data_IF_342785662178
#
_entry.id   IF_342785662178
#
_cell.length_a   1.000
_cell.length_b   1.000
_cell.length_c   1.000
_cell.angle_alpha   90.00
_cell.angle_beta   90.00
_cell.angle_gamma   90.00
#
_symmetry.space_group_name_H-M   'P 1'
#
loop_
_entity.id
_entity.type
_entity.pdbx_description
1 polymer ?
#
# COMPACT_ATOMS: atom_id res chain seq x y z
N UNK A 1 32.17 28.65 6.82
CA UNK A 1 32.09 27.27 7.32
C UNK A 1 31.26 26.00 6.73
N UNK A 2 31.61 24.90 6.00
CA UNK A 2 31.20 24.04 5.57
C UNK A 2 30.54 23.13 6.90
N UNK A 3 29.35 22.61 6.87
CA UNK A 3 28.92 21.92 8.39
C UNK A 3 29.66 20.82 7.44
N UNK A 4 29.89 20.37 8.67
CA UNK A 4 30.94 18.32 8.70
C UNK A 4 29.92 17.27 8.49
N UNK A 5 29.12 17.56 7.22
CA UNK A 5 28.56 15.87 6.91
C UNK A 5 28.65 15.15 7.63
N UNK A 6 28.45 14.32 9.06
CA UNK A 6 28.62 12.84 9.51
C UNK A 6 27.75 11.66 8.37
N UNK A 7 28.79 11.46 7.30
CA UNK A 7 28.36 10.17 6.50
C UNK A 7 27.39 9.11 7.30
N UNK A 8 26.13 8.57 7.64
CA UNK A 8 26.09 7.58 7.88
C UNK A 8 26.66 6.70 7.23
N UNK A 9 27.26 5.35 7.88
CA UNK A 9 28.20 4.03 7.40
C UNK A 9 26.60 3.21 6.32
N UNK A 10 27.51 2.76 5.69
CA UNK A 10 26.64 1.89 4.98
C UNK A 10 26.09 1.12 5.48
N UNK A 11 26.54 0.40 7.03
CA UNK A 11 25.83 -0.82 7.84
C UNK A 11 24.52 0.07 8.58
N UNK A 12 24.67 1.59 8.33
CA UNK A 12 23.53 1.98 9.04
C UNK A 12 22.46 1.91 7.80
N UNK A 13 23.00 2.17 6.52
CA UNK A 13 22.23 2.28 5.71
C UNK A 13 21.11 1.16 5.44
N UNK A 14 22.05 0.14 5.13
CA UNK A 14 21.67 -1.31 5.29
C UNK A 14 20.56 -1.67 6.08
N UNK A 15 20.71 -1.72 7.04
CA UNK A 15 19.66 -1.56 8.41
C UNK A 15 18.73 -1.54 8.41
N UNK A 16 18.37 -0.26 7.92
CA UNK A 16 17.84 0.61 7.80
C UNK A 16 16.44 0.71 6.52
N UNK A 17 17.29 0.05 5.62
CA UNK A 17 16.52 -0.37 4.43
C UNK A 17 15.72 -1.55 4.88
N UNK A 18 16.61 -2.58 6.10
CA UNK A 18 15.83 -3.91 5.81
C UNK A 18 14.72 -3.87 7.06
N UNK A 19 14.66 -2.89 7.74
CA UNK A 19 13.48 -2.84 9.07
C UNK A 19 12.59 -2.19 8.10
N UNK A 20 12.64 -1.12 7.28
CA UNK A 20 11.69 -0.48 6.38
C UNK A 20 11.22 -1.48 5.48
N UNK A 21 11.60 -2.54 4.96
CA UNK A 21 10.95 -3.86 4.10
C UNK A 21 9.96 -3.91 4.94
N UNK A 22 10.45 -4.56 6.10
CA UNK A 22 9.64 -5.52 6.88
C UNK A 22 8.74 -5.03 7.83
N UNK A 23 9.01 -4.04 8.06
CA UNK A 23 8.45 -3.08 8.97
C UNK A 23 6.96 -3.29 8.70
N UNK A 24 5.82 -2.97 7.59
CA UNK A 24 4.34 -2.66 6.95
C UNK A 24 3.96 -4.17 7.15
N UNK A 25 5.06 -4.89 6.70
CA UNK A 25 4.39 -6.63 7.30
C UNK A 25 4.26 -6.74 8.49
N UNK A 26 5.23 -6.28 9.44
CA UNK A 26 5.40 -6.37 10.85
C UNK A 26 4.30 -5.89 11.86
N UNK A 27 3.94 -4.78 10.99
CA UNK A 27 2.75 -3.94 11.67
C UNK A 27 1.08 -3.90 11.02
N UNK A 28 0.79 -4.72 9.72
CA UNK A 28 0.36 -5.64 9.37
C UNK A 28 -0.24 -6.88 10.10
N UNK A 29 0.46 -7.62 10.64
CA UNK A 29 0.90 -9.08 11.09
C UNK A 29 0.00 -8.46 12.72
N UNK A 30 0.62 -7.40 13.14
CA UNK A 30 0.81 -7.23 14.99
C UNK A 30 -1.28 -7.04 14.99
N UNK A 31 -1.30 -6.18 13.98
CA UNK A 31 -3.03 -5.47 14.21
C UNK A 31 -3.97 -6.54 13.43
N UNK A 32 -3.86 -7.50 12.23
CA UNK A 32 -4.60 -8.50 11.73
C UNK A 32 -4.38 -9.88 12.23
N UNK A 33 -3.59 -9.95 12.69
CA UNK A 33 -2.79 -11.83 13.18
C UNK A 33 -2.64 -11.17 14.66
N UNK A 34 -2.19 -10.80 15.51
CA UNK A 34 -1.76 -11.32 16.98
C UNK A 34 -2.40 -10.52 17.87
N UNK A 35 -3.20 -9.59 17.78
CA UNK A 35 -3.79 -8.75 18.61
C UNK A 35 -5.42 -8.81 18.18
N UNK A 36 -5.58 -9.91 17.47
CA UNK A 36 -7.21 -10.14 17.11
C UNK A 36 -7.99 -9.91 18.36
N UNK A 37 -7.66 -10.87 19.29
CA UNK A 37 -8.19 -10.83 20.37
C UNK A 37 -8.28 -10.16 21.50
N UNK A 38 -7.22 -9.05 21.41
CA UNK A 38 -6.72 -7.95 22.20
C UNK A 38 -8.28 -6.98 22.78
N UNK A 39 -7.92 -6.47 23.52
CA UNK A 39 -9.12 -5.06 23.64
C UNK A 39 -8.81 -3.96 22.26
N UNK A 40 -10.18 -3.90 21.74
CA UNK A 40 -9.98 -2.73 20.89
C UNK A 40 -9.25 -1.12 21.00
N UNK A 41 -8.98 -0.97 22.27
CA UNK A 41 -7.88 0.14 22.87
C UNK A 41 -6.68 -0.36 21.98
N UNK A 42 -6.26 -1.66 22.39
CA UNK A 42 -4.91 -1.79 22.35
C UNK A 42 -4.77 -2.27 20.83
N UNK A 43 -5.07 -3.02 20.19
CA UNK A 43 -5.34 -2.94 19.07
C UNK A 43 -4.85 -1.84 17.70
N UNK A 44 -5.97 -1.02 18.46
CA UNK A 44 -6.03 0.64 17.60
C UNK A 44 -4.66 1.35 17.88
N UNK A 45 -4.34 1.44 19.44
CA UNK A 45 -3.11 1.94 19.64
C UNK A 45 -1.84 1.51 18.51
N UNK A 46 -1.89 -0.02 19.02
CA UNK A 46 -0.49 -0.89 18.00
C UNK A 46 -0.76 -0.52 16.83
N UNK A 47 -2.32 -0.54 16.01
CA UNK A 47 -1.46 0.31 14.45
C UNK A 47 -1.53 1.98 14.27
N UNK A 48 -2.22 2.49 15.08
CA UNK A 48 -1.75 4.21 14.99
C UNK A 48 -0.36 4.17 15.37
N UNK A 49 0.50 3.59 16.34
CA UNK A 49 1.60 3.71 17.01
C UNK A 49 2.61 3.00 15.42
N UNK A 50 1.92 2.00 14.95
CA UNK A 50 2.95 1.33 13.92
C UNK A 50 3.37 1.93 12.76
N UNK A 51 1.77 3.02 12.19
CA UNK A 51 1.65 3.26 10.94
C UNK A 51 2.71 4.72 11.69
N UNK A 52 2.19 5.25 12.45
CA UNK A 52 2.99 6.43 12.40
C UNK A 52 4.44 6.26 12.62
N UNK A 53 5.31 5.48 13.01
CA UNK A 53 6.56 4.77 12.63
C UNK A 53 6.65 4.48 11.56
N UNK A 54 6.13 3.69 11.15
CA UNK A 54 5.98 3.71 9.34
C UNK A 54 6.67 4.62 8.20
N UNK A 55 5.27 5.47 8.68
CA UNK A 55 5.17 7.04 7.99
C UNK A 55 6.42 7.78 8.71
N UNK A 56 7.03 8.19 9.94
CA UNK A 56 7.54 9.03 10.71
C UNK A 56 9.21 8.42 10.04
N UNK A 57 9.59 7.12 9.54
CA UNK A 57 11.09 6.38 9.52
C UNK A 57 11.58 7.82 8.60
N UNK A 58 11.04 7.16 7.09
CA UNK A 58 11.62 8.11 6.25
C UNK A 58 12.24 9.61 6.30
N UNK A 59 11.42 10.37 7.00
CA UNK A 59 11.82 11.58 6.90
C UNK A 59 12.79 11.99 8.31
N UNK A 60 12.52 11.04 9.27
CA UNK A 60 13.37 11.48 10.43
C UNK A 60 14.85 10.66 9.91
N UNK A 61 15.01 9.46 9.11
CA UNK A 61 16.25 8.85 8.20
C UNK A 61 16.82 10.25 7.57
N UNK A 62 16.11 10.64 6.66
CA UNK A 62 16.46 11.44 5.44
C UNK A 62 17.00 12.80 6.55
N UNK A 63 16.10 14.06 6.65
CA UNK A 63 16.60 14.54 7.15
C UNK A 63 16.81 15.34 8.49
N UNK A 64 17.29 14.06 9.14
CA UNK A 64 17.65 14.00 10.49
C UNK A 64 18.84 13.60 10.41
N UNK A 65 19.38 12.61 10.17
CA UNK A 65 20.26 11.51 9.69
C UNK A 65 20.97 11.71 8.66
N UNK A 66 20.49 11.67 7.46
CA UNK A 66 21.25 12.10 6.15
C UNK A 66 21.37 12.98 6.26
N UNK A 67 20.69 13.88 6.61
CA UNK A 67 20.64 15.79 6.36
C UNK A 67 20.48 15.97 5.28
N UNK A 68 19.59 15.05 4.13
CA UNK A 68 19.47 15.09 2.57
C UNK A 68 18.43 16.12 2.44
N UNK A 69 17.96 17.14 1.33
CA UNK A 69 17.01 17.68 1.19
C UNK A 69 15.93 17.02 0.23
N UNK A 70 14.34 16.91 0.59
CA UNK A 70 14.01 16.46 -0.20
C UNK A 70 13.43 17.67 -1.97
N UNK A 71 13.72 16.98 -2.73
CA UNK A 71 13.57 17.67 -4.30
C UNK A 71 12.46 17.21 -4.67
N UNK A 72 10.80 17.89 -4.74
CA UNK A 72 10.23 17.50 -5.38
C UNK A 72 10.26 17.63 -6.95
N UNK A 73 10.29 16.84 -7.77
CA UNK A 73 10.10 16.59 -9.33
C UNK A 73 8.44 16.68 -9.46
N UNK A 74 8.56 17.86 -10.27
CA UNK A 74 6.91 18.21 -11.31
C UNK A 74 6.75 16.89 -11.79
N UNK A 75 5.32 17.00 -11.84
CA UNK A 75 5.00 15.44 -13.24
C UNK A 75 4.94 16.00 -14.40
N UNK A 76 5.55 15.08 -14.98
CA UNK A 76 5.79 15.17 -16.87
C UNK A 76 3.80 14.69 -17.42
N UNK A 77 3.27 15.17 -18.49
CA UNK A 77 2.61 14.67 -19.02
C UNK A 77 2.16 13.41 -19.72
N UNK A 78 3.96 12.93 -20.39
CA UNK A 78 3.84 11.06 -20.12
C UNK A 78 4.15 10.37 -19.24
N UNK A 79 4.55 10.91 -18.28
CA UNK A 79 4.60 10.18 -16.90
C UNK A 79 3.12 9.73 -16.12
N UNK A 80 2.89 10.93 -16.00
CA UNK A 80 1.49 10.75 -15.63
C UNK A 80 0.25 10.19 -16.47
N UNK A 81 0.24 10.66 -17.97
CA UNK A 81 -0.56 9.74 -18.69
C UNK A 81 -0.17 8.26 -18.49
N UNK A 82 1.29 7.35 -18.54
CA UNK A 82 1.35 6.46 -18.41
C UNK A 82 1.18 6.03 -17.27
N UNK A 83 0.96 6.58 -16.01
CA UNK A 83 0.46 5.95 -14.78
C UNK A 83 -1.07 5.76 -14.79
N UNK A 84 -2.28 6.96 -15.27
CA UNK A 84 -3.59 7.00 -15.32
C UNK A 84 -4.06 5.97 -16.19
N UNK A 85 -3.17 5.70 -17.72
CA UNK A 85 -3.44 4.35 -18.29
C UNK A 85 -3.24 3.06 -17.64
N UNK A 86 -2.15 2.78 -16.50
CA UNK A 86 -1.74 1.79 -16.06
C UNK A 86 -2.90 1.51 -14.65
N UNK A 87 -3.49 2.86 -14.11
CA UNK A 87 -4.27 2.16 -12.92
C UNK A 87 -5.60 2.07 -13.65
N UNK A 88 -6.21 2.62 -14.70
CA UNK A 88 -7.20 2.70 -15.23
C UNK A 88 -7.40 1.10 -15.80
N UNK A 89 -6.47 0.48 -15.99
CA UNK A 89 -6.38 -0.82 -17.01
C UNK A 89 -6.30 -1.98 -15.55
N UNK A 90 -5.71 -1.73 -14.43
CA UNK A 90 -6.02 -2.31 -13.71
C UNK A 90 -7.09 -2.24 -13.19
N UNK A 91 -8.27 -1.42 -12.62
CA UNK A 91 -8.96 -1.30 -12.67
C UNK A 91 -10.29 -1.82 -13.31
N UNK A 92 -9.87 -1.67 -14.56
CA UNK A 92 -10.82 -2.56 -15.58
C UNK A 92 -10.30 -4.32 -15.31
N UNK A 93 -9.35 -4.34 -15.39
CA UNK A 93 -9.30 -5.89 -15.34
C UNK A 93 -9.67 -6.10 -13.43
N UNK A 94 -9.61 -5.79 -12.68
CA UNK A 94 -10.09 -5.54 -11.16
C UNK A 94 -11.52 -5.68 -11.18
N UNK A 95 -12.61 -5.47 -12.32
CA UNK A 95 -14.26 -5.27 -12.62
C UNK A 95 -14.24 -6.28 -13.12
N UNK A 96 -13.55 -6.74 -13.90
CA UNK A 96 -13.28 -8.14 -15.28
C UNK A 96 -13.26 -9.32 -14.41
N UNK A 97 -12.70 -9.15 -13.10
CA UNK A 97 -12.09 -10.40 -12.42
C UNK A 97 -13.11 -10.33 -11.30
N UNK A 98 -14.11 -9.29 -10.85
CA UNK A 98 -15.01 -9.54 -9.76
C UNK A 98 -15.84 -10.26 -10.28
N UNK A 99 -16.47 -9.37 -11.52
CA UNK A 99 -17.89 -9.82 -11.87
C UNK A 99 -17.82 -10.98 -12.35
N UNK A 100 -16.70 -11.85 -13.60
CA UNK A 100 -16.91 -13.03 -14.07
C UNK A 100 -16.41 -14.45 -12.75
N UNK A 101 -15.45 -14.08 -12.26
CA UNK A 101 -15.03 -14.70 -11.10
C UNK A 101 -15.53 -14.95 -10.02
N UNK A 102 -14.68 -13.78 -9.08
CA UNK A 102 -14.82 -13.34 -7.71
C UNK A 102 -15.75 -13.55 -6.96
N UNK A 103 -17.06 -13.07 -7.62
CA UNK A 103 -18.54 -13.02 -7.17
C UNK A 103 -18.87 -14.32 -7.61
N UNK A 104 -19.14 -14.33 -8.85
CA UNK A 104 -19.87 -15.97 -9.19
C UNK A 104 -19.87 -17.20 -8.07
N UNK A 105 -18.20 -16.88 -8.20
CA UNK A 105 -17.75 -18.08 -7.23
C UNK A 105 -17.70 -18.60 -5.80
N UNK A 106 -18.37 -17.08 -5.11
CA UNK A 106 -18.72 -16.85 -3.91
C UNK A 106 -17.42 -16.47 -3.22
N UNK A 107 -16.56 -16.19 -3.66
CA UNK A 107 -14.78 -15.89 -2.93
C UNK A 107 -15.22 -14.35 -2.74
N UNK A 108 -15.50 -13.61 -3.17
CA UNK A 108 -16.00 -12.20 -2.85
C UNK A 108 -18.23 -11.49 -3.16
N UNK A 109 -18.79 -12.40 -2.16
CA UNK A 109 -19.99 -12.32 -2.48
C UNK A 109 -20.68 -11.57 -0.93
N UNK A 110 -21.41 -10.75 -1.49
CA UNK A 110 -22.22 -10.08 -0.08
C UNK A 110 -22.29 -10.93 1.27
N UNK A 111 -22.77 -12.71 1.01
CA UNK A 111 -23.04 -13.48 1.77
C UNK A 111 -21.94 -14.51 2.35
N UNK A 112 -20.36 -14.25 1.51
CA UNK A 112 -18.95 -15.00 2.03
C UNK A 112 -18.66 -14.40 2.81
N UNK A 113 -17.72 -15.54 3.60
CA UNK A 113 -16.98 -14.87 4.56
C UNK A 113 -16.06 -13.65 4.55
N UNK A 114 -15.93 -14.06 3.07
CA UNK A 114 -14.61 -12.46 2.82
C UNK A 114 -15.92 -11.34 2.76
N UNK A 115 -16.74 -11.18 2.57
CA UNK A 115 -17.97 -10.24 1.91
C UNK A 115 -18.48 -10.13 3.98
N UNK A 116 -18.76 -10.77 4.94
CA UNK A 116 -18.93 -10.68 5.93
C UNK A 116 -18.03 -10.39 7.03
N UNK A 117 -16.57 -10.72 6.88
CA UNK A 117 -15.64 -9.93 7.25
C UNK A 117 -15.23 -8.10 6.98
N UNK A 118 -15.43 -8.05 5.83
CA UNK A 118 -15.65 -6.62 5.17
C UNK A 118 -16.74 -5.82 6.05
N UNK A 119 -17.87 -6.20 6.02
CA UNK A 119 -19.16 -5.98 6.27
C UNK A 119 -18.13 -5.19 7.75
N UNK A 120 -17.96 -6.40 8.74
CA UNK A 120 -17.70 -6.15 10.34
C UNK A 120 -16.52 -5.00 10.30
N UNK A 121 -15.65 -5.24 9.59
CA UNK A 121 -14.61 -4.53 9.49
C UNK A 121 -15.29 -2.96 9.16
N UNK A 122 -15.54 -2.55 7.96
CA UNK A 122 -16.43 -1.37 8.12
C UNK A 122 -17.44 -0.94 9.30
N UNK A 123 -17.99 -2.19 9.79
CA UNK A 123 -19.04 -1.43 11.20
C UNK A 123 -17.88 -1.73 12.23
N UNK A 124 -16.82 -2.07 12.59
CA UNK A 124 -15.45 -1.65 13.23
C UNK A 124 -14.79 -0.27 13.37
N UNK A 125 -14.99 0.47 11.87
CA UNK A 125 -14.76 1.77 11.76
C UNK A 125 -16.22 3.18 12.04
N UNK A 126 -17.09 2.35 12.78
CA UNK A 126 -17.87 3.14 13.15
C UNK A 126 -18.47 3.90 11.40
N UNK A 127 -18.45 2.99 10.60
CA UNK A 127 -19.05 3.55 8.94
C UNK A 127 -20.43 3.25 8.84
N UNK A 128 -21.59 3.79 8.80
CA UNK A 128 -22.94 3.15 8.95
C UNK A 128 -23.48 3.69 7.69
N UNK A 129 -23.23 4.35 7.32
CA UNK A 129 -23.42 5.32 6.05
C UNK A 129 -22.82 5.49 5.02
N UNK A 130 -23.35 5.85 3.58
CA UNK A 130 -22.91 6.07 2.54
C UNK A 130 -21.17 7.37 2.32
N UNK A 131 -21.82 7.98 3.26
CA UNK A 131 -20.98 9.17 3.23
C UNK A 131 -20.00 9.11 4.18
N UNK A 132 -19.69 8.02 5.16
CA UNK A 132 -18.51 7.99 5.69
C UNK A 132 -17.51 6.78 5.08
N UNK A 133 -18.56 5.75 4.25
CA UNK A 133 -17.93 5.19 3.52
C UNK A 133 -17.16 6.19 2.36
N UNK A 134 -17.16 6.76 1.68
CA UNK A 134 -17.12 7.62 0.84
C UNK A 134 -16.00 8.56 1.23
N UNK A 135 -16.32 9.25 2.33
CA UNK A 135 -15.13 9.36 3.33
C UNK A 135 -13.96 8.59 3.57
N UNK A 136 -13.78 7.44 3.94
CA UNK A 136 -13.06 6.46 3.95
C UNK A 136 -12.13 5.94 2.84
N UNK A 137 -12.83 5.59 1.88
CA UNK A 137 -12.36 5.66 0.47
C UNK A 137 -11.67 6.66 0.20
N UNK A 138 -12.49 7.71 0.21
CA UNK A 138 -11.15 8.98 -0.10
C UNK A 138 -9.94 9.29 0.42
N UNK A 139 -10.09 8.86 2.09
CA UNK A 139 -8.86 8.88 2.84
C UNK A 139 -8.04 7.96 2.08
N UNK A 140 -8.36 6.44 2.17
CA UNK A 140 -7.30 5.66 1.88
C UNK A 140 -6.67 5.72 0.53
N UNK A 141 -7.99 5.89 -0.69
CA UNK A 141 -7.40 6.38 -1.99
C UNK A 141 -6.53 8.02 -1.90
N UNK A 142 -6.75 9.04 -1.41
CA UNK A 142 -5.87 10.14 -1.51
C UNK A 142 -4.79 10.11 -0.80
N UNK A 143 -4.69 10.07 0.58
CA UNK A 143 -3.86 10.22 1.65
C UNK A 143 -3.12 9.14 1.76
N UNK A 144 -3.63 7.66 2.22
CA UNK A 144 -2.66 6.70 2.58
C UNK A 144 -2.49 5.99 1.16
N UNK A 145 -2.51 6.08 0.16
CA UNK A 145 -2.07 5.75 -1.09
C UNK A 145 -0.77 6.99 -1.15
N UNK A 146 -0.84 7.83 -1.49
CA UNK A 146 0.14 9.08 -0.62
C UNK A 146 1.90 8.43 -0.24
N UNK A 147 1.52 8.33 1.06
CA UNK A 147 2.01 7.82 2.12
C UNK A 147 2.69 6.88 1.83
N UNK A 148 2.44 5.86 0.76
CA UNK A 148 2.81 4.48 0.74
C UNK A 148 3.17 4.82 -0.44
N UNK A 149 2.82 5.67 -1.71
CA UNK A 149 4.31 5.77 -2.64
C UNK A 149 5.48 6.52 -2.13
N UNK A 150 5.39 7.80 -0.73
CA UNK A 150 6.16 8.22 -0.06
C UNK A 150 6.52 7.44 0.40
N UNK A 151 6.44 6.56 1.32
CA UNK A 151 7.27 5.22 1.57
C UNK A 151 7.91 4.09 0.66
N UNK A 152 7.31 3.86 -0.19
CA UNK A 152 7.68 2.70 -0.79
C UNK A 152 8.51 3.21 -2.01
N UNK A 153 7.94 3.76 -2.93
CA UNK A 153 8.76 4.40 -4.09
C UNK A 153 9.72 5.58 -3.76
N UNK A 154 9.21 6.46 -2.92
CA UNK A 154 10.81 7.34 -2.73
C UNK A 154 11.92 7.20 -1.81
N UNK A 155 11.28 5.76 -0.36
CA UNK A 155 12.35 6.07 0.36
C UNK A 155 12.39 4.60 0.05
N UNK A 156 12.00 3.55 0.23
CA UNK A 156 12.54 2.02 0.31
C UNK A 156 13.37 2.04 -1.20
N UNK A 157 12.51 1.65 -2.59
CA UNK A 157 13.29 1.63 -3.75
C UNK A 157 14.40 3.08 -4.20
N UNK A 158 13.85 4.44 -3.29
CA UNK A 158 15.11 5.33 -3.28
C UNK A 158 16.42 5.21 -2.55
N UNK A 159 16.40 4.12 -1.91
CA UNK A 159 17.99 4.41 -1.21
C UNK A 159 18.12 2.83 -1.86
N UNK A 160 17.53 1.69 -1.87
CA UNK A 160 17.78 0.71 -2.62
C UNK A 160 18.89 0.99 -3.91
N UNK A 161 18.31 1.76 -4.65
CA UNK A 161 18.57 2.08 -6.01
C UNK A 161 20.38 2.76 -5.72
N UNK A 162 20.48 3.22 -4.84
CA UNK A 162 22.05 3.75 -4.73
C UNK A 162 22.82 2.88 -4.22
N UNK A 163 22.74 1.51 -3.75
CA UNK A 163 23.31 0.33 -3.28
C UNK A 163 23.57 -0.73 -3.97
N UNK A 164 22.53 -0.72 -4.70
CA UNK A 164 22.43 -2.41 -5.83
C UNK A 164 21.49 -2.08 -7.00
N UNK A 165 21.99 -2.90 -8.09
CA UNK A 165 21.55 -3.04 -9.51
C UNK A 165 19.71 -2.33 -9.09
N UNK A 166 19.15 -1.41 -10.17
CA UNK A 166 18.38 -1.05 -10.75
C UNK A 166 17.36 -1.81 -10.68
N UNK A 167 17.70 -3.61 -11.60
CA UNK A 167 16.66 -4.59 -11.40
C UNK A 167 15.71 -4.93 -10.00
N UNK A 168 17.34 -5.64 -9.32
CA UNK A 168 17.32 -5.64 -7.93
C UNK A 168 16.90 -4.43 -6.87
N UNK A 169 16.77 -3.71 -7.40
CA UNK A 169 16.04 -2.65 -6.43
C UNK A 169 14.75 -2.68 -6.53
N UNK A 170 13.95 -2.85 -7.99
CA UNK A 170 12.76 -2.87 -8.29
C UNK A 170 12.10 -4.36 -7.48
N UNK A 171 13.03 -5.11 -8.56
CA UNK A 171 12.52 -6.28 -7.45
C UNK A 171 12.36 -6.17 -5.88
N UNK A 172 13.12 -5.98 -5.04
CA UNK A 172 13.14 -6.09 -3.83
C UNK A 172 12.45 -4.83 -3.06
N UNK A 173 12.26 -3.74 -4.05
CA UNK A 173 11.20 -2.91 -3.09
C UNK A 173 9.49 -3.53 -3.59
N UNK A 174 9.55 -4.12 -4.32
CA UNK A 174 8.23 -4.61 -5.08
C UNK A 174 7.47 -6.03 -3.97
N UNK A 175 8.48 -6.94 -3.49
CA UNK A 175 8.46 -7.71 -3.25
C UNK A 175 7.96 -7.55 -1.60
N UNK A 176 9.06 -6.23 -1.28
CA UNK A 176 8.28 -5.97 0.06
C UNK A 176 7.34 -4.95 0.50
N UNK A 177 6.96 -4.46 -0.83
CA UNK A 177 5.29 -3.99 -0.77
C UNK A 177 4.11 -4.73 -1.08
N UNK A 178 4.47 -6.22 -1.76
CA UNK A 178 3.64 -6.96 -1.58
C UNK A 178 3.75 -8.02 -0.47
N UNK A 179 4.66 -8.32 0.87
CA UNK A 179 4.35 -8.94 1.49
C UNK A 179 3.34 -8.66 2.60
N UNK A 180 3.37 -7.12 2.81
CA UNK A 180 1.94 -6.86 3.84
C UNK A 180 0.86 -7.07 3.27
N UNK A 181 0.51 -6.79 1.71
CA UNK A 181 -0.96 -7.56 1.36
C UNK A 181 -0.84 -8.96 1.11
N UNK A 182 0.28 -9.81 0.91
CA UNK A 182 -0.11 -11.41 1.24
C UNK A 182 -1.00 -11.70 2.74
N UNK A 183 -0.87 -10.97 3.55
CA UNK A 183 -1.67 -10.67 4.75
C UNK A 183 -3.19 -10.72 4.81
N UNK A 184 -3.35 -9.38 4.43
CA UNK A 184 -4.62 -8.69 3.96
C UNK A 184 -5.42 -9.67 3.14
N UNK A 185 -4.96 -10.30 1.63
CA UNK A 185 -5.01 -11.12 1.14
C UNK A 185 -5.56 -12.55 1.66
N UNK A 186 -4.44 -13.10 2.47
CA UNK A 186 -4.87 -14.45 3.16
C UNK A 186 -6.48 -14.05 4.09
N UNK A 187 -6.18 -12.72 4.84
CA UNK A 187 -7.75 -12.84 5.71
C UNK A 187 -8.88 -12.59 4.78
N UNK A 188 -8.97 -11.69 3.70
CA UNK A 188 -9.90 -11.39 3.20
C UNK A 188 -10.77 -12.77 1.68
N UNK A 189 -9.76 -13.56 1.52
CA UNK A 189 -9.43 -14.89 0.91
C UNK A 189 -9.54 -16.20 1.45
N UNK A 190 -9.79 -16.04 2.78
CA UNK A 190 -9.63 -17.20 3.81
C UNK A 190 -8.42 -18.33 3.27
N UNK A 191 -7.46 -17.73 2.94
CA UNK A 191 -6.37 -18.14 2.81
C UNK A 191 -6.29 -19.24 1.54
N UNK A 192 -7.40 -19.22 0.62
CA UNK A 192 -7.55 -19.53 -0.58
C UNK A 192 -6.37 -19.25 -1.62
N UNK A 193 -5.60 -21.09 -1.72
CA UNK A 193 -3.83 -20.48 -2.42
C UNK A 193 -4.38 -19.58 -3.61
N UNK A 194 -5.39 -19.89 -4.78
CA UNK A 194 -5.29 -19.63 -5.81
C UNK A 194 -5.63 -18.01 -5.85
N UNK A 195 -6.33 -17.20 -5.43
CA UNK A 195 -6.63 -15.79 -5.23
C UNK A 195 -5.40 -15.44 -4.27
N UNK A 196 -4.99 -15.74 -3.12
CA UNK A 196 -4.16 -15.02 -2.61
C UNK A 196 -2.18 -15.13 -3.37
N UNK A 197 -2.44 -16.49 -4.01
CA UNK A 197 -1.02 -16.63 -4.80
C UNK A 197 -0.98 -15.85 -5.96
N UNK A 198 -2.26 -15.20 -6.39
CA UNK A 198 -2.34 -14.87 -8.30
C UNK A 198 -2.09 -13.01 -7.91
N UNK A 199 -3.17 -12.82 -6.57
CA UNK A 199 -3.42 -11.09 -6.09
C UNK A 199 -2.20 -10.99 -5.98
N UNK A 200 -1.23 -11.63 -4.80
CA UNK A 200 -0.12 -11.35 -4.31
C UNK A 200 1.03 -10.97 -5.73
N UNK A 201 0.97 -12.02 -6.41
CA UNK A 201 1.91 -11.39 -7.40
C UNK A 201 1.54 -10.59 -8.22
N UNK A 202 0.38 -10.24 -8.53
CA UNK A 202 -0.34 -8.98 -9.10
C UNK A 202 0.24 -7.75 -8.42
N UNK A 203 -0.26 -7.60 -7.01
CA UNK A 203 0.67 -6.56 -6.26
C UNK A 203 2.06 -6.52 -6.39
N UNK A 204 2.91 -7.26 -6.50
CA UNK A 204 4.23 -7.25 -6.63
C UNK A 204 4.38 -6.78 -8.25
N UNK A 205 3.86 -7.17 -9.32
CA UNK A 205 3.72 -6.11 -10.73
C UNK A 205 3.48 -4.90 -10.48
N UNK A 206 2.52 -4.59 -9.85
CA UNK A 206 2.31 -3.41 -9.73
C UNK A 206 3.18 -2.32 -8.81
N UNK A 207 3.72 -2.89 -7.70
CA UNK A 207 4.99 -2.59 -7.14
C UNK A 207 5.66 -2.15 -8.30
N UNK A 208 6.30 -3.45 -8.62
CA UNK A 208 7.33 -3.10 -9.73
C UNK A 208 7.26 -1.75 -11.38
N UNK A 209 6.18 -1.90 -11.47
CA UNK A 209 5.80 -1.08 -12.60
C UNK A 209 5.74 0.24 -12.15
N UNK A 210 5.13 0.75 -10.96
CA UNK A 210 5.40 1.86 -10.28
C UNK A 210 6.93 2.33 -10.41
N UNK A 211 7.72 1.08 -9.36
CA UNK A 211 9.09 1.64 -8.82
C UNK A 211 9.63 2.18 -10.66
N UNK A 212 9.88 1.51 -11.64
CA UNK A 212 9.85 1.91 -12.89
C UNK A 212 9.26 2.90 -13.41
N UNK A 213 8.29 2.85 -13.31
CA UNK A 213 7.91 4.70 -13.93
C UNK A 213 8.05 5.48 -13.43
N UNK A 214 8.54 5.47 -11.68
CA UNK A 214 9.07 6.48 -11.20
C UNK A 214 10.57 6.87 -11.09
N UNK A 215 11.33 5.81 -11.81
CA UNK A 215 12.70 5.86 -12.33
C UNK A 215 12.78 6.39 -13.23
N UNK A 216 11.61 6.37 -14.23
CA UNK A 216 11.61 6.87 -15.77
C UNK A 216 11.38 8.43 -15.47
N UNK A 217 10.54 9.18 -14.86
CA UNK A 217 9.82 10.18 -14.94
C UNK A 217 10.53 11.00 -13.45
N UNK A 218 10.98 10.33 -12.56
CA UNK A 218 11.59 11.12 -11.20
C UNK A 218 10.73 11.64 -10.18
N UNK A 219 9.24 11.49 -10.72
CA UNK A 219 8.30 12.60 -9.91
C UNK A 219 6.97 11.10 -9.55
N UNK A 220 6.59 11.21 -8.04
CA UNK A 220 6.12 10.18 -7.40
C UNK A 220 4.57 11.15 -7.75
N UNK A 221 4.52 11.99 -8.10
CA UNK A 221 2.90 11.75 -8.47
C UNK A 221 1.80 11.11 -9.27
N UNK A 222 2.91 10.31 -10.62
CA UNK A 222 2.47 9.34 -11.46
C UNK A 222 1.91 8.25 -10.73
N UNK A 223 2.74 7.65 -10.02
CA UNK A 223 2.60 6.54 -9.27
C UNK A 223 1.36 6.82 -8.27
N UNK A 224 1.56 7.67 -7.58
CA UNK A 224 0.34 8.09 -6.37
C UNK A 224 -0.97 8.05 -7.10
N UNK A 225 -1.53 9.15 -8.50
CA UNK A 225 -2.38 8.81 -9.49
C UNK A 225 -2.90 7.05 -9.64
N UNK A 226 -1.69 6.90 -10.04
CA UNK A 226 -2.34 5.58 -10.29
C UNK A 226 -2.47 4.60 -9.31
N UNK A 227 -1.70 4.84 -8.22
CA UNK A 227 -2.15 3.65 -7.06
C UNK A 227 -3.77 4.35 -6.13
N UNK A 228 -3.60 5.82 -6.42
CA UNK A 228 -5.23 6.01 -6.01
C UNK A 228 -6.45 5.87 -6.76
N UNK A 229 -6.13 5.53 -7.92
CA UNK A 229 -6.77 4.76 -8.99
C UNK A 229 -7.65 3.06 -8.95
N UNK A 230 -6.37 2.38 -8.12
CA UNK A 230 -6.49 1.15 -7.95
C UNK A 230 -7.52 1.32 -6.91
N UNK A 231 -7.25 2.08 -5.60
CA UNK A 231 -7.39 2.24 -4.39
C UNK A 231 -9.06 2.50 -4.75
N UNK A 232 -9.50 3.09 -4.95
CA UNK A 232 -10.53 4.03 -5.35
C UNK A 232 -11.23 2.76 -6.10
N UNK A 233 -10.89 1.78 -6.85
CA UNK A 233 -10.96 0.53 -7.85
C UNK A 233 -11.49 -0.46 -6.60
N UNK A 234 -10.97 -0.37 -5.44
CA UNK A 234 -11.36 -1.43 -4.79
C UNK A 234 -12.24 -1.15 -3.94
N UNK A 235 -12.62 0.35 -3.24
CA UNK A 235 -13.91 0.64 -2.39
C UNK A 235 -14.62 0.91 -3.49
N UNK A 236 -15.08 0.48 -4.83
CA UNK A 236 -16.21 0.72 -5.52
C UNK A 236 -16.49 -0.46 -5.46
N UNK A 237 -15.72 -1.77 -5.84
CA UNK A 237 -15.99 -3.11 -5.77
C UNK A 237 -16.70 -3.26 -3.55
N UNK A 238 -15.80 -2.61 -2.94
CA UNK A 238 -16.45 -3.23 -1.40
C UNK A 238 -17.30 -2.55 -1.41
N UNK A 239 -18.14 -1.21 -2.17
CA UNK A 239 -19.27 -0.87 -2.04
C UNK A 239 -20.44 -1.42 -2.42
N UNK A 240 -20.13 -2.64 -3.43
CA UNK A 240 -21.35 -3.55 -3.98
C UNK A 240 -21.43 -4.31 -2.30
N UNK A 241 -20.05 -5.19 -1.89
CA UNK A 241 -19.98 -5.71 -0.78
C UNK A 241 -21.30 -4.97 0.14
N UNK A 242 -21.05 -4.00 0.71
CA UNK A 242 -21.27 -3.00 2.14
C UNK A 242 -22.28 -2.24 2.06
N UNK A 243 -22.98 -2.42 0.73
CA UNK A 243 -24.37 -1.15 0.51
C UNK A 243 -25.42 -2.04 1.33
N UNK A 244 -25.71 -2.96 1.61
CA UNK A 244 -26.98 -3.39 2.29
C UNK A 244 -26.96 -2.76 3.24
N UNK A 245 -25.53 -2.94 3.96
CA UNK A 245 -25.58 -2.22 5.30
C UNK A 245 -25.62 -0.86 5.55
N UNK A 246 -24.93 -0.30 4.87
CA UNK A 246 -24.72 1.28 4.59
C UNK A 246 -26.00 2.38 4.56
N UNK A 247 -27.60 1.34 3.52
CA UNK A 247 -28.77 1.89 3.64
C UNK A 247 -29.80 1.46 4.96
#
# INVERSE_FOLDING_TARGET
MHPTEKPTTRYSESAVICVALLLPTLVTWLYFVALTTAPAVIQQTAYAVGKTVQFALPAVWIYWLCRERFEWLRPTRTGLAANVLFGGAVVALMMVIYHLWLNPTGYLAPGSPAGQAVVEKVRGFGVGDVWRYVALGAFYSIIHSGLEEYYWRWFVFGRLKRSISLGSAIALSSVGFMLHHVILLGIYFDWAPLPVGIFSAAVAVGGAVWAWLYNRSGSLFGPWIGHLLIDAGIFLMGYDLVRGALL
#
